data_IF_316522185851
#
_entry.id   IF_316522185851
#
_cell.length_a   1.000
_cell.length_b   1.000
_cell.length_c   1.000
_cell.angle_alpha   90.00
_cell.angle_beta   90.00
_cell.angle_gamma   90.00
#
_symmetry.space_group_name_H-M   'P 1'
#
loop_
_entity.id
_entity.type
_entity.pdbx_description
1 polymer ?
#
# COMPACT_ATOMS: atom_id res chain seq x y z
N UNK A 1 -25.03 42.18 7.34
CA UNK A 1 -24.87 40.75 8.30
C UNK A 1 -24.23 39.64 7.09
N UNK A 2 -23.09 39.95 6.39
CA UNK A 2 -22.56 38.64 5.49
C UNK A 2 -21.54 38.61 5.31
N UNK A 3 -20.47 38.96 6.61
CA UNK A 3 -19.04 38.99 6.39
C UNK A 3 -18.49 37.54 7.91
N UNK A 4 -19.51 37.09 8.43
CA UNK A 4 -19.26 36.05 9.15
C UNK A 4 -18.92 34.45 8.71
N UNK A 5 -19.48 34.77 7.93
CA UNK A 5 -20.10 32.86 7.29
C UNK A 5 -18.45 32.70 6.46
N UNK A 6 -17.95 33.26 5.59
CA UNK A 6 -16.53 33.16 4.86
C UNK A 6 -15.75 32.27 5.41
N UNK A 7 -15.10 32.93 6.57
CA UNK A 7 -14.31 32.66 7.32
C UNK A 7 -13.80 31.17 7.77
N UNK A 8 -15.36 31.03 8.85
CA UNK A 8 -15.55 30.06 9.29
C UNK A 8 -15.21 28.34 8.27
N UNK A 9 -16.42 28.30 7.21
CA UNK A 9 -15.85 27.63 6.05
C UNK A 9 -14.43 27.58 5.73
N UNK A 10 -13.62 28.35 5.35
CA UNK A 10 -12.89 28.56 5.07
C UNK A 10 -11.55 27.79 5.92
N UNK A 11 -11.79 27.67 7.57
CA UNK A 11 -11.61 27.29 8.73
C UNK A 11 -11.37 25.86 8.37
N UNK A 12 -12.66 25.41 8.69
CA UNK A 12 -13.25 24.03 8.32
C UNK A 12 -12.53 23.18 7.39
N UNK A 13 -12.61 23.84 5.95
CA UNK A 13 -12.21 23.51 4.96
C UNK A 13 -10.81 22.90 5.10
N UNK A 14 -10.12 23.64 5.53
CA UNK A 14 -8.06 23.52 6.05
C UNK A 14 -8.31 22.71 7.12
N UNK A 15 -9.19 22.67 7.96
CA UNK A 15 -9.00 21.30 9.00
C UNK A 15 -9.25 19.82 8.18
N UNK A 16 -10.17 20.33 7.51
CA UNK A 16 -9.94 18.80 6.83
C UNK A 16 -8.99 18.67 5.78
N UNK A 17 -8.75 19.06 5.02
CA UNK A 17 -7.17 18.79 4.54
C UNK A 17 -6.37 18.42 5.07
N UNK A 18 -6.28 19.01 6.21
CA UNK A 18 -4.73 18.40 7.15
C UNK A 18 -5.03 16.96 7.92
N UNK A 19 -6.54 16.98 8.47
CA UNK A 19 -6.91 15.51 8.89
C UNK A 19 -6.97 14.80 7.76
N UNK A 20 -7.00 14.44 6.47
CA UNK A 20 -6.59 13.64 4.94
C UNK A 20 -5.33 13.56 4.97
N UNK A 21 -4.34 14.75 5.25
CA UNK A 21 -3.08 14.29 5.26
C UNK A 21 -2.40 13.85 5.95
N UNK A 22 -2.96 13.74 7.98
CA UNK A 22 -2.73 12.98 8.74
C UNK A 22 -3.11 11.66 8.57
N UNK A 23 -4.31 11.39 8.07
CA UNK A 23 -5.12 9.92 8.01
C UNK A 23 -4.25 9.35 6.93
N UNK A 24 -3.62 9.80 5.64
CA UNK A 24 -2.26 9.18 4.60
C UNK A 24 -1.04 8.74 4.96
N UNK A 25 -0.54 9.80 5.88
CA UNK A 25 1.15 9.81 7.13
C UNK A 25 0.69 8.38 7.59
N UNK A 26 -0.84 8.71 8.47
CA UNK A 26 -0.87 7.28 9.38
C UNK A 26 -1.28 6.11 8.97
N UNK A 27 -1.49 5.64 7.51
CA UNK A 27 -1.76 4.12 6.85
C UNK A 27 0.01 4.29 6.40
N UNK A 28 0.05 5.20 5.95
CA UNK A 28 1.98 4.82 5.62
C UNK A 28 2.51 4.23 6.86
N UNK A 29 2.78 4.85 7.70
CA UNK A 29 3.50 4.55 8.75
C UNK A 29 2.97 3.37 9.55
N UNK A 30 2.02 3.11 9.95
CA UNK A 30 0.96 1.69 10.20
C UNK A 30 1.00 0.73 9.10
N UNK A 31 1.39 0.81 8.34
CA UNK A 31 1.11 -0.20 7.05
C UNK A 31 2.11 -1.32 7.86
N UNK A 32 3.17 -1.09 7.85
CA UNK A 32 4.07 -2.31 8.02
C UNK A 32 4.25 -3.24 9.14
N UNK A 33 3.70 -2.22 10.18
CA UNK A 33 3.14 -2.58 11.53
C UNK A 33 2.31 -3.49 11.63
N UNK A 34 0.86 -3.02 11.19
CA UNK A 34 -0.26 -4.08 10.71
C UNK A 34 -0.01 -5.44 9.91
N UNK A 35 0.42 -5.01 8.96
CA UNK A 35 1.55 -6.32 8.36
C UNK A 35 1.89 -7.44 8.97
N UNK A 36 2.59 -7.16 10.48
CA UNK A 36 3.73 -7.88 10.79
C UNK A 36 2.74 -8.44 12.05
N UNK A 37 1.35 -7.69 12.82
CA UNK A 37 0.29 -7.65 13.36
C UNK A 37 -0.45 -9.16 12.96
N UNK A 38 -0.77 -8.72 11.63
CA UNK A 38 -1.51 -10.03 10.68
C UNK A 38 -0.66 -11.06 10.74
N UNK A 39 0.50 -11.31 10.02
CA UNK A 39 1.06 -11.93 10.02
C UNK A 39 1.66 -13.13 11.29
N UNK A 40 1.67 -12.31 12.54
CA UNK A 40 2.24 -12.97 13.39
C UNK A 40 0.79 -13.83 14.12
N UNK A 41 -0.69 -12.94 13.84
CA UNK A 41 -1.72 -13.29 14.45
C UNK A 41 -2.06 -15.27 13.71
N UNK A 42 -1.35 -14.73 11.90
CA UNK A 42 -1.79 -16.01 11.15
C UNK A 42 -0.66 -17.01 11.72
N UNK A 43 0.16 -17.10 11.94
CA UNK A 43 1.32 -17.61 12.46
C UNK A 43 0.49 -18.57 14.14
N UNK A 44 0.36 -17.70 14.95
CA UNK A 44 -0.15 -17.98 16.41
C UNK A 44 -1.63 -18.79 16.42
N UNK A 45 -2.28 -18.80 14.91
CA UNK A 45 -3.54 -19.28 14.96
C UNK A 45 -2.98 -20.51 14.29
N UNK A 46 -1.89 -21.41 13.61
CA UNK A 46 -1.90 -22.72 13.63
C UNK A 46 -2.11 -23.88 14.63
N UNK A 47 -2.71 -24.94 13.90
CA UNK A 47 -2.99 -25.95 15.25
C UNK A 47 -2.40 -27.20 15.29
N UNK A 48 -1.62 -27.52 16.05
CA UNK A 48 -1.18 -28.81 16.23
C UNK A 48 -0.94 -29.54 15.17
N UNK A 49 -1.65 -30.17 14.56
CA UNK A 49 -2.13 -30.72 13.11
C UNK A 49 -1.04 -29.86 12.55
N UNK A 50 -1.30 -28.94 11.96
CA UNK A 50 -0.52 -27.53 11.23
C UNK A 50 1.10 -27.83 11.10
N UNK A 51 1.13 -27.70 12.63
CA UNK A 51 2.40 -27.80 13.03
C UNK A 51 3.31 -28.97 12.93
N UNK A 52 2.53 -30.27 13.05
CA UNK A 52 2.87 -31.35 12.58
C UNK A 52 3.27 -31.72 11.36
N UNK A 53 2.07 -31.39 10.51
CA UNK A 53 2.44 -31.51 8.48
C UNK A 53 3.35 -30.88 8.59
N UNK A 54 4.00 -29.58 9.27
CA UNK A 54 5.18 -28.68 8.72
C UNK A 54 6.40 -29.40 9.19
N UNK A 55 6.35 -30.56 10.24
CA UNK A 55 7.80 -31.25 10.37
C UNK A 55 7.73 -32.39 9.94
N UNK A 56 6.75 -33.30 9.44
CA UNK A 56 6.63 -34.10 7.91
C UNK A 56 6.83 -33.78 7.09
N UNK A 57 6.62 -32.74 6.65
CA UNK A 57 7.08 -32.17 5.04
C UNK A 57 8.26 -31.90 5.01
N UNK A 58 8.58 -31.79 6.10
CA UNK A 58 10.30 -31.28 6.31
C UNK A 58 11.11 -32.31 6.30
N UNK A 59 11.09 -33.28 6.84
CA UNK A 59 11.17 -34.59 6.90
C UNK A 59 11.37 -35.65 5.42
N UNK A 60 10.31 -35.47 4.93
CA UNK A 60 10.00 -35.80 3.35
C UNK A 60 8.94 -36.50 3.19
N UNK A 61 8.26 -36.59 4.38
CA UNK A 61 7.12 -37.26 4.26
C UNK A 61 5.35 -36.41 3.69
N UNK A 62 5.94 -35.84 2.49
CA UNK A 62 5.44 -34.55 1.72
C UNK A 62 3.59 -35.40 1.45
N UNK A 63 3.37 -37.34 1.22
CA UNK A 63 2.42 -37.22 0.61
C UNK A 63 1.26 -38.06 2.04
N UNK A 64 1.62 -37.65 2.88
CA UNK A 64 1.14 -37.70 4.24
C UNK A 64 -0.44 -37.54 3.95
N UNK A 65 -1.16 -37.89 4.57
CA UNK A 65 -2.70 -37.26 4.61
C UNK A 65 -2.79 -36.19 5.00
N UNK A 66 -2.31 -36.14 6.32
CA UNK A 66 -2.06 -34.83 6.96
C UNK A 66 -2.17 -33.36 6.75
N UNK A 67 -0.15 -34.18 5.60
CA UNK A 67 0.44 -32.84 5.07
C UNK A 67 -0.59 -32.54 3.73
N UNK A 68 -1.01 -33.03 2.82
CA UNK A 68 -2.16 -32.41 1.58
C UNK A 68 -3.08 -31.88 2.51
N UNK A 69 -3.90 -32.44 3.57
CA UNK A 69 -5.46 -31.61 3.84
C UNK A 69 -4.41 -30.75 4.22
N UNK A 70 -4.04 -29.89 4.99
CA UNK A 70 -3.64 -28.72 5.98
C UNK A 70 -2.50 -28.06 4.64
N UNK A 71 -2.56 -28.40 3.43
CA UNK A 71 -1.40 -27.87 2.72
C UNK A 71 -1.90 -26.28 2.26
N UNK A 72 -3.12 -25.84 2.40
CA UNK A 72 -3.35 -24.71 2.45
C UNK A 72 -2.96 -23.62 3.58
N UNK A 73 -3.29 -23.89 4.88
CA UNK A 73 -2.80 -23.06 5.79
C UNK A 73 -1.52 -23.29 6.39
N UNK A 74 -0.68 -24.10 5.60
CA UNK A 74 0.54 -24.05 5.47
C UNK A 74 1.20 -23.12 4.62
N UNK A 75 0.46 -23.31 3.62
CA UNK A 75 1.41 -22.07 2.63
C UNK A 75 1.39 -20.69 3.10
N UNK A 76 -0.26 -20.48 3.72
CA UNK A 76 -0.71 -19.61 4.84
C UNK A 76 0.38 -19.01 5.48
N UNK A 77 0.63 -19.85 6.19
CA UNK A 77 1.70 -19.69 7.58
C UNK A 77 3.39 -19.46 6.69
N UNK A 78 3.50 -20.28 5.70
CA UNK A 78 4.83 -19.73 5.05
C UNK A 78 5.10 -18.63 4.54
N UNK A 79 3.73 -18.07 4.43
CA UNK A 79 3.53 -16.28 3.23
C UNK A 79 3.85 -15.76 4.43
N UNK A 80 3.06 -15.71 5.68
CA UNK A 80 2.91 -14.63 6.50
C UNK A 80 4.46 -14.59 7.92
N UNK A 81 5.05 -16.16 7.24
CA UNK A 81 6.34 -16.25 8.41
C UNK A 81 7.55 -15.09 7.18
N UNK A 82 7.74 -15.16 6.13
CA UNK A 82 8.33 -14.43 5.11
C UNK A 82 8.06 -12.81 5.22
N UNK A 83 6.78 -12.54 5.50
CA UNK A 83 6.17 -11.55 5.32
C UNK A 83 6.49 -10.46 6.77
N UNK A 84 6.54 -11.07 8.06
CA UNK A 84 6.87 -11.13 9.51
C UNK A 84 8.66 -10.46 8.88
N UNK A 85 9.08 -11.82 8.46
CA UNK A 85 10.56 -11.69 8.18
C UNK A 85 11.22 -10.27 7.30
N UNK A 86 10.85 -9.92 6.61
CA UNK A 86 10.63 -8.93 5.40
C UNK A 86 10.49 -7.63 6.54
N UNK A 87 9.27 -7.28 7.07
CA UNK A 87 8.83 -6.28 8.14
C UNK A 87 10.26 -5.91 9.03
N UNK A 88 10.32 -7.26 9.82
CA UNK A 88 11.54 -7.32 10.76
C UNK A 88 12.58 -6.77 10.36
N UNK A 89 13.27 -6.94 9.12
CA UNK A 89 14.49 -6.85 8.36
C UNK A 89 14.60 -5.75 8.29
N UNK A 90 13.60 -4.95 7.83
CA UNK A 90 13.48 -3.35 7.15
C UNK A 90 13.85 -2.58 8.27
N UNK A 91 12.53 -2.79 9.29
CA UNK A 91 12.68 -2.46 10.63
C UNK A 91 14.28 -2.31 11.49
N UNK A 92 15.02 -3.42 11.11
CA UNK A 92 16.11 -3.56 11.84
C UNK A 92 17.00 -2.82 11.31
N UNK A 93 16.97 -3.03 9.64
CA UNK A 93 18.47 -2.37 8.74
C UNK A 93 18.33 -0.81 8.16
N UNK A 94 16.67 0.03 8.40
CA UNK A 94 16.72 1.28 8.27
C UNK A 94 15.56 1.86 9.03
N UNK A 95 16.40 1.84 10.43
CA UNK A 95 15.59 2.34 11.70
C UNK A 95 14.61 3.31 11.53
N UNK A 96 14.73 4.38 10.63
CA UNK A 96 14.31 5.66 10.31
C UNK A 96 13.06 5.43 9.41
N UNK A 97 13.22 4.37 8.15
CA UNK A 97 12.03 4.29 6.93
C UNK A 97 11.26 3.26 7.39
N UNK A 98 10.53 3.79 6.60
CA UNK A 98 8.74 3.11 6.82
C UNK A 98 8.45 1.81 5.34
N UNK A 99 8.52 0.71 5.50
CA UNK A 99 8.44 -0.47 4.68
C UNK A 99 7.07 -0.84 4.56
N UNK A 100 6.31 -0.91 3.18
CA UNK A 100 5.05 -1.41 2.83
C UNK A 100 5.12 -2.57 1.81
N UNK A 101 4.11 -3.14 1.80
CA UNK A 101 4.32 -4.08 0.22
C UNK A 101 3.77 -2.93 -0.83
N UNK A 102 3.69 -3.77 -1.91
CA UNK A 102 3.10 -3.23 -3.00
C UNK A 102 1.35 -3.41 -2.81
N UNK A 103 0.77 -3.96 -2.24
CA UNK A 103 -0.26 -4.14 -1.85
C UNK A 103 -1.30 -3.22 -1.38
N UNK A 104 -0.55 -2.69 -0.45
CA UNK A 104 -0.49 -1.88 0.26
C UNK A 104 -0.63 -0.36 -0.20
N UNK A 105 0.78 0.03 -0.80
CA UNK A 105 0.72 1.16 -1.73
C UNK A 105 0.05 1.21 -2.16
N UNK A 106 -0.30 0.12 -3.46
CA UNK A 106 -2.03 0.42 -4.26
C UNK A 106 -3.12 0.86 -3.65
N UNK A 107 -3.77 0.10 -2.27
CA UNK A 107 -4.80 -0.04 -1.59
C UNK A 107 -4.89 1.54 -0.75
N UNK A 108 -4.08 2.17 -0.12
CA UNK A 108 -3.59 3.68 0.14
C UNK A 108 -3.95 4.69 -1.01
N UNK A 109 -2.93 4.10 -1.78
CA UNK A 109 -3.00 5.31 -3.13
C UNK A 109 -4.79 5.46 -3.81
N UNK A 110 -5.43 3.88 -4.12
CA UNK A 110 -6.76 3.95 -4.27
C UNK A 110 -8.03 4.76 -2.98
N UNK A 111 -7.23 4.41 -2.16
CA UNK A 111 -8.17 4.81 -0.98
C UNK A 111 -8.36 6.40 -1.52
N UNK A 112 -7.30 7.21 -1.27
CA UNK A 112 -6.94 8.71 -1.15
C UNK A 112 -6.79 9.58 -2.43
N UNK A 113 -7.34 8.28 -3.96
CA UNK A 113 -7.59 8.81 -5.02
C UNK A 113 -5.80 9.64 -5.73
N UNK A 114 -4.73 8.79 -5.04
CA UNK A 114 -3.58 9.03 -5.13
C UNK A 114 -3.29 8.55 -6.78
N UNK A 115 -2.05 8.83 -7.66
CA UNK A 115 -1.35 8.19 -8.62
C UNK A 115 0.01 8.12 -8.13
N UNK A 116 0.98 7.10 -8.84
CA UNK A 116 2.33 7.32 -8.26
C UNK A 116 2.52 7.06 -9.63
N UNK A 117 4.16 7.61 -9.82
CA UNK A 117 5.12 7.50 -11.45
C UNK A 117 6.25 8.04 -10.53
N UNK A 118 7.34 7.64 -11.51
CA UNK A 118 8.97 7.94 -11.37
C UNK A 118 8.49 9.37 -11.10
N UNK A 119 9.30 10.36 -10.48
CA UNK A 119 9.79 11.47 -10.16
C UNK A 119 9.98 12.70 -10.68
N UNK A 120 10.76 11.79 -12.05
CA UNK A 120 10.55 12.71 -13.11
C UNK A 120 9.40 13.34 -13.61
N UNK A 121 8.45 12.57 -13.18
CA UNK A 121 7.17 13.14 -13.99
C UNK A 121 6.62 14.47 -13.02
N UNK A 122 6.84 14.39 -11.95
CA UNK A 122 6.42 15.38 -10.68
C UNK A 122 6.60 16.89 -11.34
N UNK A 123 5.68 17.94 -11.45
CA UNK A 123 5.77 19.10 -11.64
C UNK A 123 5.20 20.06 -10.24
N UNK A 124 5.51 19.54 -9.49
CA UNK A 124 4.81 20.06 -8.39
C UNK A 124 6.00 20.96 -7.55
N UNK A 125 5.72 22.04 -6.81
CA UNK A 125 6.84 22.41 -5.68
C UNK A 125 7.14 21.61 -4.83
N UNK A 126 8.95 21.16 -4.82
CA UNK A 126 9.95 20.09 -4.07
C UNK A 126 10.13 21.21 -2.30
N UNK A 127 9.63 20.51 -1.67
CA UNK A 127 9.94 21.46 0.07
C UNK A 127 11.59 21.08 -0.15
N UNK A 128 12.14 22.02 0.62
CA UNK A 128 13.86 22.33 1.20
C UNK A 128 13.59 21.07 1.96
N UNK A 129 12.57 20.99 3.13
CA UNK A 129 13.11 20.06 3.94
C UNK A 129 13.14 18.51 3.68
N UNK A 130 11.73 18.29 2.49
CA UNK A 130 11.91 17.08 2.03
C UNK A 130 13.32 16.67 0.95
N UNK A 131 13.55 17.24 0.40
CA UNK A 131 14.72 17.37 -0.38
C UNK A 131 15.79 17.10 0.55
N UNK A 132 15.86 17.52 1.55
CA UNK A 132 17.12 17.27 2.68
C UNK A 132 16.95 15.48 2.80
N UNK A 133 15.46 15.14 3.68
CA UNK A 133 15.13 13.99 3.59
C UNK A 133 15.55 12.91 2.77
N UNK A 134 15.69 13.38 1.09
CA UNK A 134 15.75 12.70 0.52
C UNK A 134 16.77 11.82 -0.02
N UNK A 135 17.85 13.30 0.12
CA UNK A 135 19.26 13.31 0.31
C UNK A 135 20.04 12.54 0.74
N UNK A 136 19.22 12.69 2.61
CA UNK A 136 19.85 12.16 3.71
C UNK A 136 19.77 10.39 4.01
N UNK A 137 18.33 10.39 2.77
CA UNK A 137 18.17 8.74 3.16
C UNK A 137 19.09 7.78 3.12
N UNK A 138 19.29 6.89 4.21
CA UNK A 138 19.94 6.01 3.92
C UNK A 138 20.08 5.00 2.69
N UNK A 139 21.29 4.64 1.92
CA UNK A 139 21.53 3.94 0.75
C UNK A 139 20.81 2.38 1.00
N UNK A 140 20.76 1.80 -0.49
CA UNK A 140 20.22 0.49 -0.22
C UNK A 140 21.46 -0.56 -0.27
N UNK A 141 21.19 -1.66 0.55
CA UNK A 141 21.86 -2.52 0.26
C UNK A 141 22.16 -3.38 -0.69
N UNK A 142 23.00 -3.63 -1.82
CA UNK A 142 22.90 -4.32 -3.04
C UNK A 142 21.74 -5.48 -3.08
N UNK A 143 21.48 -6.36 -1.75
CA UNK A 143 20.37 -7.31 -1.99
C UNK A 143 18.73 -6.90 -1.99
N UNK A 144 19.03 -5.34 -1.45
CA UNK A 144 17.67 -4.73 -1.44
C UNK A 144 17.17 -4.21 -2.70
N UNK A 145 18.48 -3.70 -3.68
CA UNK A 145 17.96 -3.40 -5.10
C UNK A 145 17.28 -4.24 -5.83
N UNK A 146 16.30 -3.58 -6.36
CA UNK A 146 15.39 -4.56 -7.52
C UNK A 146 16.33 -4.10 -8.53
N UNK A 147 17.05 -5.63 -9.05
CA UNK A 147 17.20 -5.94 -10.32
C UNK A 147 16.22 -6.06 -11.60
N UNK A 148 17.16 -5.16 -13.12
CA UNK A 148 16.52 -5.31 -14.12
C UNK A 148 16.22 -7.04 -14.39
N UNK A 149 15.33 -7.18 -14.91
CA UNK A 149 14.58 -8.54 -15.36
C UNK A 149 14.49 -9.60 -14.38
N UNK A 150 14.80 -9.41 -13.26
CA UNK A 150 13.97 -10.14 -12.13
C UNK A 150 12.56 -9.68 -11.52
N UNK A 151 11.63 -10.09 -12.63
CA UNK A 151 10.43 -10.85 -11.49
C UNK A 151 10.53 -11.21 -10.11
N UNK A 152 10.26 -10.57 -9.53
CA UNK A 152 10.17 -11.05 -7.62
C UNK A 152 8.45 -11.68 -7.85
N UNK A 153 8.50 -12.81 -8.40
CA UNK A 153 7.30 -13.48 -8.20
C UNK A 153 7.82 -13.95 -7.25
N UNK A 154 6.80 -13.60 -6.25
CA UNK A 154 6.21 -14.19 -5.44
C UNK A 154 5.63 -15.40 -5.39
N UNK A 155 6.19 -16.48 -5.43
CA UNK A 155 6.30 -18.22 -6.03
C UNK A 155 5.12 -18.75 -5.36
N UNK A 156 4.05 -17.91 -4.75
CA UNK A 156 2.85 -18.24 -3.69
C UNK A 156 1.78 -17.55 -4.67
N UNK A 157 1.87 -16.77 -5.69
CA UNK A 157 1.00 -15.82 -6.54
C UNK A 157 0.42 -15.82 -7.58
N UNK A 158 0.84 -16.91 -8.32
CA UNK A 158 0.93 -16.81 -9.73
C UNK A 158 -0.15 -18.52 -10.12
N UNK A 159 -0.84 -19.25 -9.28
CA UNK A 159 -1.44 -20.26 -9.67
C UNK A 159 -3.38 -19.49 -9.60
N UNK A 160 -3.76 -18.23 -9.24
CA UNK A 160 -4.89 -17.79 -9.30
C UNK A 160 -5.21 -16.71 -10.44
N UNK A 161 -4.60 -16.54 -11.78
CA UNK A 161 -5.44 -15.94 -12.62
C UNK A 161 -5.53 -15.86 -13.53
N UNK A 162 -6.76 -17.25 -13.60
CA UNK A 162 -7.41 -17.73 -14.82
C UNK A 162 -9.00 -17.65 -13.78
N UNK A 163 -9.38 -17.57 -12.91
CA UNK A 163 -10.96 -18.12 -12.35
C UNK A 163 -11.31 -17.33 -11.03
N UNK A 164 -11.01 -16.11 -10.98
CA UNK A 164 -11.98 -15.15 -10.34
C UNK A 164 -12.53 -13.88 -10.78
N UNK A 165 -12.85 -13.95 -12.07
CA UNK A 165 -14.27 -13.21 -12.00
C UNK A 165 -15.69 -13.29 -11.40
N UNK A 166 -15.96 -12.00 -10.71
CA UNK A 166 -16.80 -12.14 -9.55
C UNK A 166 -16.69 -12.06 -8.24
N UNK A 167 -16.55 -11.36 -7.33
CA UNK A 167 -16.77 -11.18 -5.96
C UNK A 167 -16.69 -12.09 -4.76
N UNK A 168 -15.32 -12.04 -4.41
CA UNK A 168 -14.91 -12.37 -2.95
C UNK A 168 -15.03 -11.40 -1.90
N UNK A 169 -16.43 -11.85 -1.19
CA UNK A 169 -16.85 -10.91 0.13
C UNK A 169 -16.13 -11.82 0.78
N UNK A 170 -15.66 -10.85 1.61
CA UNK A 170 -15.15 -11.35 2.92
C UNK A 170 -16.19 -11.94 3.85
N UNK A 171 -15.76 -12.98 3.95
CA UNK A 171 -16.39 -14.36 4.46
C UNK A 171 -15.94 -13.87 5.81
N UNK A 172 -17.27 -13.73 6.44
CA UNK A 172 -17.35 -13.28 8.46
C UNK A 172 -17.96 -14.81 8.30
N UNK A 173 -17.47 -15.38 8.68
CA UNK A 173 -17.48 -17.21 9.67
C UNK A 173 -18.22 -17.07 10.64
N UNK A 174 -19.49 -17.31 10.69
CA UNK A 174 -20.60 -17.87 11.61
C UNK A 174 -21.89 -18.10 10.82
N UNK A 175 -22.38 -18.79 10.27
CA UNK A 175 -23.63 -19.37 10.21
C UNK A 175 -23.72 -20.36 9.38
N UNK A 176 -24.74 -21.40 9.67
CA UNK A 176 -25.15 -22.27 9.03
C UNK A 176 -25.29 -22.43 7.56
N UNK A 177 -25.00 -23.35 6.73
CA UNK A 177 -25.29 -23.96 5.46
C UNK A 177 -26.73 -23.92 5.02
N UNK A 178 -27.74 -22.63 4.81
CA UNK A 178 -29.12 -23.21 3.92
C UNK A 178 -28.49 -23.24 2.24
N UNK A 179 -29.06 -24.12 1.94
CA UNK A 179 -28.97 -23.84 -0.54
C UNK A 179 -29.88 -22.48 -0.54
N UNK A 180 -28.94 -21.64 -1.36
CA UNK A 180 -29.79 -21.00 -2.23
C UNK A 180 -29.94 -21.00 -3.88
N UNK A 181 -30.59 -20.62 -4.28
CA UNK A 181 -30.89 -21.14 -5.77
C UNK A 181 -30.62 -19.94 -6.70
N UNK A 182 -30.02 -20.57 -7.56
CA UNK A 182 -29.80 -19.73 -8.71
C UNK A 182 -30.57 -18.82 -9.17
N UNK A 183 -30.53 -17.49 -9.35
CA UNK A 183 -31.61 -16.38 -10.62
C UNK A 183 -30.46 -15.36 -11.23
N UNK A 184 -30.81 -14.92 -12.58
CA UNK A 184 -29.98 -14.72 -13.35
C UNK A 184 -29.17 -12.83 -13.16
N UNK A 185 -28.34 -13.26 -14.13
CA UNK A 185 -27.88 -11.99 -14.61
C UNK A 185 -28.39 -10.39 -15.11
N UNK A 186 -28.18 -9.76 -14.41
CA UNK A 186 -27.92 -8.03 -15.01
C UNK A 186 -26.65 -7.43 -14.79
N UNK A 187 -25.79 -7.63 -16.00
CA UNK A 187 -24.46 -7.26 -16.17
C UNK A 187 -23.50 -5.96 -16.09
N UNK A 188 -23.55 -4.99 -14.73
CA UNK A 188 -23.20 -3.81 -14.44
C UNK A 188 -21.79 -4.22 -14.91
N UNK A 189 -21.25 -3.74 -16.39
CA UNK A 189 -19.89 -4.22 -16.87
C UNK A 189 -19.36 -2.56 -16.01
N UNK A 190 -18.28 -2.91 -14.41
CA UNK A 190 -17.55 -2.27 -13.81
C UNK A 190 -15.81 -2.50 -15.22
N UNK A 191 -15.90 -1.34 -15.46
CA UNK A 191 -14.58 -1.45 -16.41
C UNK A 191 -13.30 -1.13 -15.05
N UNK A 192 -12.96 -2.54 -14.98
CA UNK A 192 -11.57 -2.65 -14.02
C UNK A 192 -10.48 -1.75 -14.51
N UNK A 193 -9.56 -0.39 -14.16
CA UNK A 193 -8.51 0.00 -14.52
C UNK A 193 -7.44 -0.94 -13.79
N UNK A 194 -6.47 -1.58 -15.06
CA UNK A 194 -5.56 -2.61 -14.62
C UNK A 194 -4.70 -1.37 -13.79
N UNK A 195 -3.78 -2.33 -13.06
CA UNK A 195 -2.50 -2.22 -11.90
C UNK A 195 -1.41 -1.49 -13.28
N UNK A 196 -0.98 -0.17 -13.36
CA UNK A 196 -0.08 0.52 -14.06
C UNK A 196 0.97 -0.77 -13.24
N UNK A 197 1.69 -1.90 -14.43
CA UNK A 197 3.22 -2.64 -14.12
C UNK A 197 3.96 -1.53 -14.74
N UNK A 198 4.87 -1.07 -14.01
CA UNK A 198 6.06 -0.46 -14.57
C UNK A 198 7.26 -1.60 -14.74
N UNK A 199 7.91 -0.87 -15.99
CA UNK A 199 8.56 -2.22 -16.61
C UNK A 199 9.99 -1.68 -15.46
N UNK A 200 10.05 -1.18 -15.49
CA UNK A 200 11.45 -0.38 -14.82
C UNK A 200 11.23 0.18 -12.99
N UNK A 201 11.38 -0.38 -12.09
CA UNK A 201 11.13 -0.26 -10.84
C UNK A 201 12.46 0.06 -9.96
N UNK A 202 13.27 1.16 -10.49
CA UNK A 202 14.64 1.82 -10.52
C UNK A 202 14.38 3.12 -10.32
N UNK A 203 15.13 3.47 -9.04
CA UNK A 203 15.00 4.97 -8.64
C UNK A 203 13.68 5.14 -7.86
N UNK A 204 13.45 6.74 -8.00
CA UNK A 204 12.68 6.95 -6.91
C UNK A 204 11.34 7.25 -7.31
N UNK A 205 10.11 7.25 -6.97
CA UNK A 205 8.38 7.51 -7.09
C UNK A 205 7.87 8.32 -6.39
N UNK A 206 7.34 8.74 -7.00
CA UNK A 206 6.46 9.91 -5.93
C UNK A 206 4.89 9.34 -6.25
N UNK A 207 3.97 9.24 -4.96
CA UNK A 207 2.56 9.35 -5.40
C UNK A 207 2.23 10.85 -4.66
N UNK A 208 1.34 11.22 -5.81
CA UNK A 208 0.58 12.58 -5.42
C UNK A 208 -0.88 12.98 -6.35
N UNK A 209 -1.55 13.71 -6.29
CA UNK A 209 -2.56 13.99 -6.84
C UNK A 209 -2.58 13.39 -8.29
N UNK A 210 -3.40 13.45 -8.95
CA UNK A 210 -3.65 13.38 -10.62
C UNK A 210 -2.81 14.89 -11.07
N UNK A 211 -3.12 15.76 -10.94
CA UNK A 211 -2.68 17.05 -11.22
C UNK A 211 -1.33 17.18 -11.02
N UNK A 212 -0.55 17.00 -10.08
CA UNK A 212 0.74 17.38 -10.10
C UNK A 212 1.64 16.73 -10.44
N UNK A 213 1.28 15.56 -12.03
CA UNK A 213 2.06 15.04 -12.79
C UNK A 213 1.64 15.63 -14.26
N UNK A 214 2.84 15.90 -14.84
CA UNK A 214 2.69 16.20 -16.57
C UNK A 214 1.91 14.76 -17.32
N UNK A 215 0.94 14.83 -17.57
CA UNK A 215 -0.15 14.00 -17.99
C UNK A 215 -0.33 14.68 -19.59
N UNK A 216 0.39 15.22 -20.32
CA UNK A 216 0.15 15.32 -21.99
C UNK A 216 0.57 14.13 -22.68
N UNK A 217 -0.72 13.37 -23.13
CA UNK A 217 -0.65 12.35 -24.39
C UNK A 217 -1.48 11.34 -23.24
N UNK A 218 -1.84 11.47 -22.10
CA UNK A 218 -2.92 10.32 -21.71
C UNK A 218 -4.47 11.22 -21.13
N UNK A 219 -5.18 10.43 -21.97
CA UNK A 219 -6.64 10.54 -22.28
C UNK A 219 -7.49 10.19 -20.58
N UNK A 220 -7.46 10.80 -19.81
CA UNK A 220 -8.69 10.94 -18.98
C UNK A 220 -9.97 11.16 -18.78
N UNK A 221 -10.74 9.81 -19.09
CA UNK A 221 -12.41 10.23 -19.20
C UNK A 221 -12.72 10.17 -17.63
N UNK A 222 -13.17 10.97 -17.16
CA UNK A 222 -13.51 10.79 -15.29
C UNK A 222 -14.04 12.06 -15.21
N UNK A 223 -15.70 12.41 -14.65
CA UNK A 223 -16.44 13.30 -14.13
C UNK A 223 -16.32 12.71 -12.94
N UNK A 224 -15.76 13.54 -11.68
CA UNK A 224 -15.87 13.85 -10.29
C UNK A 224 -15.02 14.96 -9.20
N UNK A 225 -15.79 15.82 -9.21
CA UNK A 225 -15.34 16.94 -8.25
C UNK A 225 -14.82 16.64 -6.84
N UNK A 226 -13.88 16.14 -6.93
CA UNK A 226 -12.85 15.73 -5.70
C UNK A 226 -11.80 17.02 -5.21
N UNK A 227 -11.84 17.46 -3.81
CA UNK A 227 -10.78 18.29 -3.97
C UNK A 227 -9.14 17.74 -3.78
N UNK A 228 -8.23 17.73 -4.54
CA UNK A 228 -7.18 17.39 -4.73
C UNK A 228 -6.37 17.78 -3.56
N UNK A 229 -5.90 16.67 -3.00
CA UNK A 229 -5.17 16.19 -1.33
C UNK A 229 -3.73 16.23 -1.85
N UNK A 230 -2.97 17.76 -1.58
CA UNK A 230 -1.75 17.92 -1.95
C UNK A 230 -0.49 16.94 -0.76
N UNK A 231 -0.72 15.88 -0.75
CA UNK A 231 0.00 15.24 -0.06
C UNK A 231 1.12 14.03 -0.70
N UNK A 232 1.87 14.68 -1.44
CA UNK A 232 2.97 13.71 -2.70
C UNK A 232 3.73 12.98 -1.10
N UNK A 233 4.07 11.97 -1.33
CA UNK A 233 5.10 10.65 -0.69
C UNK A 233 5.97 10.24 -2.00
N UNK A 234 7.21 10.30 -1.77
CA UNK A 234 8.27 9.73 -2.47
C UNK A 234 9.05 8.71 -1.22
N UNK A 235 9.38 7.80 -2.60
CA UNK A 235 8.91 5.84 -2.33
C UNK A 235 10.11 5.55 -3.48
N UNK A 236 10.72 4.44 -2.57
CA UNK A 236 11.42 3.34 -3.37
C UNK A 236 11.09 2.21 -3.46
N UNK A 237 11.13 1.20 -4.56
CA UNK A 237 10.90 0.06 -4.59
C UNK A 237 12.22 -1.01 -3.93
N UNK A 238 12.02 -1.81 -3.12
CA UNK A 238 12.83 -2.47 -2.36
C UNK A 238 12.47 -4.06 -2.75
N UNK A 239 13.51 -5.16 -2.29
CA UNK A 239 13.09 -6.25 -2.26
C UNK A 239 11.87 -6.48 -1.55
N UNK A 240 10.77 -7.11 -2.08
CA UNK A 240 8.99 -7.53 -1.41
C UNK A 240 8.30 -5.97 -1.46
N UNK A 241 8.72 -5.16 -1.25
CA UNK A 241 8.18 -3.76 -1.46
C UNK A 241 8.24 -2.62 -1.76
N UNK A 242 8.48 -1.51 -0.92
CA UNK A 242 8.73 -0.54 -0.99
C UNK A 242 9.18 0.10 0.36
N UNK A 243 9.91 1.27 0.22
CA UNK A 243 10.56 2.10 1.46
C UNK A 243 9.79 3.71 1.06
N UNK A 244 9.46 4.22 1.93
CA UNK A 244 9.15 5.57 1.99
C UNK A 244 10.59 6.40 2.75
N UNK A 245 10.50 7.71 1.85
CA UNK A 245 11.62 8.22 1.76
C UNK A 245 11.43 9.63 2.45
N UNK A 246 10.60 10.24 1.81
CA UNK A 246 9.54 11.06 2.76
C UNK A 246 8.10 11.63 2.41
N UNK A 247 7.39 12.51 3.22
CA UNK A 247 6.10 12.73 3.28
C UNK A 247 5.63 14.57 3.23
N UNK A 248 4.89 14.63 2.72
CA UNK A 248 4.82 16.24 2.07
C UNK A 248 3.25 16.84 2.79
N UNK A 249 3.19 17.89 2.91
CA UNK A 249 1.73 18.52 2.83
C UNK A 249 1.54 18.90 4.80
N UNK A 250 2.03 18.54 5.54
CA UNK A 250 2.28 19.19 6.57
C UNK A 250 3.03 20.33 7.03
N UNK A 251 3.86 20.84 6.20
CA UNK A 251 4.58 21.30 6.31
C UNK A 251 3.89 23.06 6.17
N UNK A 252 2.81 23.09 5.19
CA UNK A 252 1.93 24.50 5.20
C UNK A 252 1.64 24.35 6.57
N UNK A 253 1.19 23.60 7.26
CA UNK A 253 0.41 24.61 8.16
C UNK A 253 1.48 24.56 9.73
N UNK A 254 2.79 24.65 9.63
CA UNK A 254 3.97 25.19 10.17
C UNK A 254 3.77 26.53 10.79
N UNK A 255 3.40 26.53 12.35
CA UNK A 255 3.02 28.31 12.65
C UNK A 255 4.07 29.13 12.34
N UNK A 256 5.50 28.45 12.44
CA UNK A 256 6.63 29.35 12.19
C UNK A 256 6.64 29.83 10.83
N UNK A 257 6.06 28.85 9.53
CA UNK A 257 5.92 29.68 8.17
C UNK A 257 4.29 30.57 7.97
N UNK A 258 3.89 30.35 9.01
CA UNK A 258 2.62 31.37 8.71
C UNK A 258 3.19 33.09 9.03
N UNK A 259 3.50 33.56 8.21
CA UNK A 259 4.38 34.94 8.30
C UNK A 259 3.31 35.56 9.10
N UNK A 260 3.57 36.43 9.92
CA UNK A 260 2.56 37.30 10.96
C UNK A 260 2.92 38.80 9.41
N UNK A 261 1.63 38.64 8.51
CA UNK A 261 1.15 39.71 7.97
C UNK A 261 0.77 40.86 9.04
N UNK A 262 1.23 41.29 9.41
CA UNK A 262 0.40 42.99 10.04
C UNK A 262 2.14 43.66 10.64
N UNK A 263 2.51 44.37 10.36
CA UNK A 263 2.33 45.46 11.01
C UNK A 263 2.89 46.63 9.72
#
# INVERSE_FOLDING_TARGET
MKFFNKKQNQTDTLLQERAIVEAIHREFDEAGEKLLQEALAIINKGTDDVHKAMRLKKLGFTNAEIVTKTEPQQKLIEISEKDAELVQYYRQTYLFLKFLKEEQLDAICKKYNLIYAPVANYIGDVPEKNLREIEQAQPLKKEDEIMPGTFWNSEVGFSMFGFIGTGLKLLKLNEPLKEIELETEETIKVKQQNPRIFKDKRGLFIAAPQSHFNLEGLKSEGLGFFKEVKDPIVFRYVRGGIQVLSKWGLEAYDEALINPINN
#
